data_IF_977378082345
#
_entry.id   IF_977378082345
#
_cell.length_a   1.000
_cell.length_b   1.000
_cell.length_c   1.000
_cell.angle_alpha   90.00
_cell.angle_beta   90.00
_cell.angle_gamma   90.00
#
_symmetry.space_group_name_H-M   'P 1'
#
loop_
_entity.id
_entity.type
_entity.pdbx_description
1 polymer ?
#
# COMPACT_ATOMS: atom_id res chain seq x y z
N UNK A 1 -25.31 -74.25 20.01
CA UNK A 1 -24.96 -73.99 21.19
C UNK A 1 -24.93 -71.91 21.13
N UNK A 2 -26.04 -71.70 22.00
CA UNK A 2 -26.63 -70.29 22.30
C UNK A 2 -25.86 -69.89 23.53
N UNK A 3 -24.62 -68.88 23.70
CA UNK A 3 -24.63 -68.09 24.81
C UNK A 3 -24.43 -66.48 24.56
N UNK A 4 -24.20 -65.20 25.25
CA UNK A 4 -24.61 -64.24 24.96
C UNK A 4 -23.50 -63.12 25.66
N UNK A 5 -23.71 -62.03 25.13
CA UNK A 5 -23.76 -60.41 25.69
C UNK A 5 -23.27 -60.39 27.02
N UNK A 6 -22.49 -59.28 26.84
CA UNK A 6 -22.20 -58.15 28.18
C UNK A 6 -20.75 -57.19 28.19
N UNK A 7 -20.24 -56.52 28.16
CA UNK A 7 -21.30 -55.09 28.21
C UNK A 7 -19.97 -53.80 28.08
N UNK A 8 -20.20 -52.70 28.16
CA UNK A 8 -19.72 -51.40 29.15
C UNK A 8 -18.85 -50.61 28.33
N UNK A 9 -20.05 -49.39 28.80
CA UNK A 9 -19.06 -48.23 28.36
C UNK A 9 -18.38 -47.28 29.52
N UNK A 10 -17.91 -46.33 28.44
CA UNK A 10 -17.58 -45.07 29.65
C UNK A 10 -16.70 -44.19 28.21
N UNK A 11 -17.48 -43.30 28.08
CA UNK A 11 -16.59 -41.96 27.34
C UNK A 11 -16.71 -40.41 28.77
N UNK A 12 -15.95 -40.52 28.73
CA UNK A 12 -15.50 -39.45 29.83
C UNK A 12 -15.63 -37.75 28.88
N UNK A 13 -16.60 -37.21 29.06
CA UNK A 13 -16.27 -35.68 28.66
C UNK A 13 -15.77 -34.99 29.36
N UNK A 14 -14.20 -34.20 29.05
CA UNK A 14 -13.59 -32.96 29.42
C UNK A 14 -14.05 -31.70 29.22
N UNK A 15 -14.61 -30.83 30.05
CA UNK A 15 -15.23 -30.21 30.47
C UNK A 15 -14.57 -29.12 30.73
N UNK A 16 -13.73 -28.49 29.91
CA UNK A 16 -12.68 -27.37 30.47
C UNK A 16 -12.96 -25.97 30.30
N UNK A 17 -13.14 -25.39 31.40
CA UNK A 17 -13.76 -24.29 32.11
C UNK A 17 -12.56 -23.03 31.72
N UNK A 18 -12.79 -22.46 30.41
CA UNK A 18 -11.82 -21.24 30.42
C UNK A 18 -12.14 -19.84 30.92
N UNK A 19 -11.08 -19.40 31.86
CA UNK A 19 -10.78 -18.39 32.81
C UNK A 19 -10.58 -17.17 31.89
N UNK A 20 -11.88 -16.11 31.83
CA UNK A 20 -11.75 -14.94 31.15
C UNK A 20 -11.43 -14.33 32.09
N UNK A 21 -10.38 -13.29 31.87
CA UNK A 21 -9.71 -12.80 32.32
C UNK A 21 -9.65 -11.40 31.90
N UNK A 22 -10.76 -10.36 32.44
CA UNK A 22 -11.11 -9.05 31.83
C UNK A 22 -9.91 -8.27 32.52
N UNK A 23 -9.16 -7.66 31.86
CA UNK A 23 -8.26 -6.62 31.92
C UNK A 23 -9.36 -5.17 32.21
N UNK A 24 -9.91 -4.57 33.06
CA UNK A 24 -10.13 -3.13 33.29
C UNK A 24 -9.06 -2.59 32.88
N UNK A 25 -9.35 -1.65 31.92
CA UNK A 25 -8.20 -0.55 30.99
C UNK A 25 -9.44 0.61 32.19
N UNK A 26 -8.04 1.42 32.73
CA UNK A 26 -8.13 2.77 33.36
C UNK A 26 -8.38 3.58 32.41
N UNK A 27 -9.12 4.38 31.77
CA UNK A 27 -8.72 6.09 30.60
C UNK A 27 -8.48 6.79 31.32
N UNK A 28 -6.85 7.13 31.11
CA UNK A 28 -6.38 8.36 31.96
C UNK A 28 -6.69 9.53 30.81
N UNK A 29 -7.36 10.42 31.24
CA UNK A 29 -7.55 11.49 30.99
C UNK A 29 -6.65 12.60 31.16
N UNK A 30 -5.79 12.83 29.93
CA UNK A 30 -4.83 13.68 29.59
C UNK A 30 -5.60 15.42 29.22
N UNK A 31 -5.80 15.93 30.02
CA UNK A 31 -6.42 17.64 29.65
C UNK A 31 -5.38 18.24 28.61
N UNK A 32 -5.25 18.43 27.67
CA UNK A 32 -4.45 19.49 27.16
C UNK A 32 -5.25 20.96 26.51
N UNK A 33 -4.47 22.00 27.36
CA UNK A 33 -4.71 23.27 27.28
C UNK A 33 -4.89 23.91 25.86
N UNK A 34 -6.13 24.49 25.76
CA UNK A 34 -5.90 24.92 24.75
C UNK A 34 -5.03 26.33 24.43
N UNK A 35 -4.21 26.25 23.82
CA UNK A 35 -3.51 27.81 23.52
C UNK A 35 -4.80 28.30 21.78
N UNK A 36 -5.20 29.85 22.47
CA UNK A 36 -5.44 30.79 21.43
C UNK A 36 -4.53 31.01 20.72
N UNK A 37 -4.39 31.08 18.97
CA UNK A 37 -3.73 31.61 18.61
C UNK A 37 -4.29 32.34 16.97
N UNK A 38 -4.14 34.13 17.67
CA UNK A 38 -5.30 35.14 17.03
C UNK A 38 -5.54 35.02 15.33
N UNK A 39 -7.04 35.67 15.11
CA UNK A 39 -6.59 35.89 14.20
C UNK A 39 -6.08 37.01 13.35
N UNK A 40 -5.31 36.61 11.65
CA UNK A 40 -5.09 38.19 11.52
C UNK A 40 -6.23 38.26 9.83
N UNK A 41 -6.77 39.27 10.47
CA UNK A 41 -7.96 39.47 9.03
C UNK A 41 -6.71 39.91 7.77
N UNK A 42 -7.47 39.18 6.92
CA UNK A 42 -6.49 39.97 5.10
C UNK A 42 -7.54 39.84 4.39
N UNK A 43 -8.19 41.60 4.40
CA UNK A 43 -9.31 42.18 3.57
C UNK A 43 -8.63 42.11 2.09
N UNK A 44 -8.50 42.14 0.76
CA UNK A 44 -8.37 42.77 -0.70
C UNK A 44 -8.24 41.67 -1.41
N UNK A 45 -9.62 40.89 -2.14
CA UNK A 45 -8.93 40.94 -3.17
C UNK A 45 -10.44 41.11 -4.06
N UNK A 46 -10.15 41.76 -4.95
CA UNK A 46 -11.09 42.64 -6.28
C UNK A 46 -11.61 41.53 -7.09
N UNK A 47 -12.94 41.57 -7.42
CA UNK A 47 -13.85 40.66 -8.00
C UNK A 47 -13.23 41.72 -9.68
N UNK A 48 -12.79 41.25 -10.77
CA UNK A 48 -12.11 41.19 -12.07
C UNK A 48 -12.97 40.39 -12.65
N UNK A 49 -14.24 40.32 -13.26
CA UNK A 49 -15.08 39.27 -13.98
C UNK A 49 -14.57 39.72 -15.79
N UNK A 50 -14.05 38.54 -15.90
CA UNK A 50 -14.34 38.53 -17.47
C UNK A 50 -14.83 37.46 -17.80
N UNK A 51 -15.58 37.52 -18.97
CA UNK A 51 -16.75 36.53 -19.55
C UNK A 51 -15.53 36.58 -21.17
N UNK A 52 -15.42 35.12 -20.79
CA UNK A 52 -14.39 34.47 -22.36
C UNK A 52 -15.51 33.23 -22.28
N UNK A 53 -16.11 33.40 -23.84
CA UNK A 53 -16.81 32.53 -24.20
C UNK A 53 -16.00 31.35 -25.07
N UNK A 54 -16.72 30.18 -24.90
CA UNK A 54 -16.44 29.06 -26.00
C UNK A 54 -15.01 28.66 -26.87
N UNK A 55 -15.45 27.11 -26.67
CA UNK A 55 -14.99 26.21 -27.67
C UNK A 55 -13.52 25.72 -28.25
N UNK A 56 -12.99 24.51 -27.71
CA UNK A 56 -13.08 23.74 -29.11
C UNK A 56 -12.45 21.95 -27.75
N UNK A 57 -13.39 21.29 -28.45
CA UNK A 57 -13.49 20.00 -28.77
C UNK A 57 -11.52 19.42 -29.03
N UNK A 58 -10.79 19.46 -28.28
CA UNK A 58 -9.61 18.77 -28.43
C UNK A 58 -9.30 16.92 -27.51
N UNK A 59 -9.73 16.31 -29.28
CA UNK A 59 -9.17 14.47 -28.35
C UNK A 59 -7.97 14.99 -27.89
N UNK A 60 -8.08 14.64 -26.40
CA UNK A 60 -6.70 14.16 -25.88
C UNK A 60 -6.22 12.98 -26.61
N UNK A 61 -5.38 12.99 -27.59
CA UNK A 61 -4.52 11.65 -28.05
C UNK A 61 -3.61 11.85 -26.92
N UNK A 62 -3.40 10.70 -26.10
CA UNK A 62 -2.49 10.21 -25.23
C UNK A 62 -1.13 10.53 -25.87
N UNK A 63 -0.85 11.86 -25.56
CA UNK A 63 1.14 12.35 -26.09
C UNK A 63 1.38 10.97 -25.31
N UNK A 64 2.19 9.93 -26.04
CA UNK A 64 3.46 9.16 -25.73
C UNK A 64 4.57 9.93 -25.02
N UNK A 65 4.45 10.29 -24.07
CA UNK A 65 5.90 11.36 -23.50
C UNK A 65 6.79 10.02 -23.02
N UNK A 66 7.00 10.04 -24.09
CA UNK A 66 8.81 8.73 -23.91
C UNK A 66 9.67 9.97 -23.54
N UNK A 67 9.71 10.13 -22.45
CA UNK A 67 10.53 11.15 -21.63
C UNK A 67 11.36 10.30 -21.17
N UNK A 68 12.34 10.48 -21.69
CA UNK A 68 13.44 9.51 -21.42
C UNK A 68 14.17 9.94 -19.88
N UNK A 69 13.26 10.20 -18.99
CA UNK A 69 13.28 10.01 -17.47
C UNK A 69 14.07 9.03 -17.20
N UNK A 70 15.65 8.90 -16.35
CA UNK A 70 15.55 7.80 -15.46
C UNK A 70 15.10 7.10 -14.86
N UNK A 71 14.61 5.96 -15.01
CA UNK A 71 13.51 5.24 -14.46
C UNK A 71 14.02 4.93 -12.12
N UNK A 72 12.80 5.47 -11.58
CA UNK A 72 13.16 6.25 -10.51
C UNK A 72 12.63 4.80 -9.78
N UNK A 73 13.33 4.55 -8.30
CA UNK A 73 12.69 3.67 -6.89
C UNK A 73 12.13 4.54 -5.99
N UNK A 74 11.16 3.78 -5.57
CA UNK A 74 10.69 4.01 -4.28
C UNK A 74 11.07 2.73 -3.10
N UNK A 75 11.44 3.39 -2.01
CA UNK A 75 11.53 2.49 -0.59
C UNK A 75 10.59 2.45 -0.16
N UNK A 76 10.23 1.34 0.47
CA UNK A 76 9.23 0.99 1.76
C UNK A 76 9.44 0.77 2.71
N UNK A 77 9.64 0.65 3.90
CA UNK A 77 9.60 0.48 4.97
C UNK A 77 8.98 -1.15 5.66
N UNK A 78 9.49 -2.09 5.05
CA UNK A 78 8.84 -3.74 5.77
C UNK A 78 8.02 -4.50 4.53
N UNK A 79 8.14 -6.06 4.05
CA UNK A 79 7.69 -6.18 3.08
C UNK A 79 6.20 -6.47 3.18
N UNK A 80 5.42 -6.72 4.40
CA UNK A 80 4.09 -6.33 4.88
C UNK A 80 3.57 -5.12 4.19
N UNK A 81 3.77 -3.99 4.16
CA UNK A 81 3.40 -2.71 2.99
C UNK A 81 3.67 -3.19 1.84
N UNK A 82 4.86 -4.04 1.10
CA UNK A 82 4.44 -4.40 0.01
C UNK A 82 3.63 -5.23 -0.55
N UNK A 83 3.14 -6.26 0.31
CA UNK A 83 2.62 -7.11 -0.01
C UNK A 83 0.56 -6.61 0.02
N UNK A 84 0.71 -5.38 1.36
CA UNK A 84 -0.74 -4.42 1.23
C UNK A 84 -0.83 -4.02 -0.31
N UNK A 85 0.21 -3.71 -0.65
CA UNK A 85 0.02 -2.85 -2.24
C UNK A 85 -0.22 -3.75 -3.38
N UNK A 86 1.21 -4.88 -3.70
CA UNK A 86 0.48 -5.87 -4.28
C UNK A 86 -0.65 -7.18 -4.07
N UNK A 87 -1.22 -6.94 -3.16
CA UNK A 87 -2.45 -7.05 -2.85
C UNK A 87 -3.97 -6.03 -2.85
N UNK A 88 -3.61 -5.20 -3.69
CA UNK A 88 -4.36 -4.20 -4.44
C UNK A 88 -5.07 -3.50 -3.25
N UNK A 89 -4.46 -3.65 -2.14
CA UNK A 89 -5.34 -3.20 -0.68
C UNK A 89 -5.10 -1.81 -0.34
N UNK A 90 -3.69 -1.71 -0.05
CA UNK A 90 -2.48 0.10 -0.14
C UNK A 90 -3.23 0.61 -1.31
N UNK A 91 -3.93 1.20 -1.34
CA UNK A 91 -3.93 2.48 -2.25
C UNK A 91 -2.87 3.67 -2.27
N UNK A 92 -2.95 3.92 -1.20
CA UNK A 92 -2.12 5.25 -1.27
C UNK A 92 -0.79 5.20 -0.25
N UNK A 93 -0.05 6.32 -0.95
CA UNK A 93 1.50 5.92 -0.15
C UNK A 93 1.72 7.36 0.81
N UNK A 94 1.65 6.93 1.98
CA UNK A 94 1.98 7.89 2.81
C UNK A 94 3.06 8.71 3.09
N UNK A 95 3.17 10.09 2.93
CA UNK A 95 4.23 10.59 2.91
C UNK A 95 4.04 12.38 3.91
N UNK A 96 5.19 12.98 4.33
CA UNK A 96 4.92 14.35 5.02
C UNK A 96 5.35 15.44 4.02
N UNK A 97 5.28 14.77 2.63
CA UNK A 97 5.91 15.71 1.50
C UNK A 97 4.95 15.50 0.51
N UNK A 98 5.03 16.81 -0.63
CA UNK A 98 4.20 16.53 -1.92
C UNK A 98 4.60 15.90 -2.86
N UNK A 99 3.92 14.88 -3.88
CA UNK A 99 4.60 14.54 -4.95
C UNK A 99 5.29 15.06 -5.80
N UNK A 100 6.19 14.98 -6.23
CA UNK A 100 6.57 15.89 -7.28
C UNK A 100 6.21 15.37 -8.53
N UNK A 101 5.22 16.68 -9.12
CA UNK A 101 4.50 16.67 -10.72
C UNK A 101 5.12 15.89 -11.70
N UNK A 102 6.26 15.67 -11.56
CA UNK A 102 7.27 15.30 -12.42
C UNK A 102 6.70 13.18 -12.45
N UNK A 103 6.33 12.88 -11.71
CA UNK A 103 6.20 11.29 -11.18
C UNK A 103 4.39 10.94 -11.29
N UNK A 104 3.77 12.14 -11.52
CA UNK A 104 2.52 11.44 -11.84
C UNK A 104 2.24 10.84 -13.46
N UNK A 105 1.87 10.36 -13.46
CA UNK A 105 1.64 9.15 -14.71
C UNK A 105 2.57 7.98 -14.64
N UNK A 106 3.67 8.33 -14.35
CA UNK A 106 5.33 7.83 -14.20
C UNK A 106 5.11 6.31 -13.29
N UNK A 107 5.84 5.60 -14.51
CA UNK A 107 6.23 4.25 -13.56
C UNK A 107 7.33 4.39 -12.53
N UNK A 108 7.67 3.71 -11.26
CA UNK A 108 8.49 3.60 -10.40
C UNK A 108 8.26 2.41 -10.08
N UNK A 109 9.58 2.24 -9.42
CA UNK A 109 10.37 0.81 -9.50
C UNK A 109 9.64 0.91 -7.62
N UNK A 110 8.91 -0.53 -7.11
CA UNK A 110 8.88 -0.61 -5.75
C UNK A 110 9.68 -1.32 -5.00
N UNK A 111 10.14 -0.91 -4.44
CA UNK A 111 11.52 -1.26 -3.87
C UNK A 111 10.89 -1.89 -1.90
N UNK A 112 11.62 -2.90 -1.35
CA UNK A 112 11.60 -3.42 -0.40
C UNK A 112 12.72 -3.11 0.64
N UNK A 113 12.97 -2.26 1.93
CA UNK A 113 13.75 -1.69 2.68
C UNK A 113 14.98 -3.31 3.20
N UNK A 114 16.03 -2.99 3.23
CA UNK A 114 16.46 -4.43 3.50
C UNK A 114 16.72 -4.11 5.45
N UNK A 115 16.13 -3.63 6.20
CA UNK A 115 15.86 -3.03 7.26
C UNK A 115 15.30 -5.18 7.97
N UNK A 116 16.12 -5.65 8.47
CA UNK A 116 16.24 -7.18 9.50
C UNK A 116 14.51 -7.35 9.71
N UNK A 117 13.87 -6.41 10.55
CA UNK A 117 12.76 -6.05 11.14
C UNK A 117 11.63 -5.39 10.64
N UNK A 118 10.52 -5.66 10.60
CA UNK A 118 9.50 -4.54 10.41
C UNK A 118 8.85 -3.86 11.50
N UNK A 119 8.59 -2.34 11.56
CA UNK A 119 8.66 -1.67 12.71
C UNK A 119 7.44 -2.54 13.28
N UNK A 120 6.85 -2.82 14.57
CA UNK A 120 5.63 -3.31 15.55
C UNK A 120 4.67 -2.63 15.19
N UNK A 121 4.90 -1.41 14.95
CA UNK A 121 3.18 -0.78 14.70
C UNK A 121 2.91 -0.81 13.42
N UNK A 122 4.17 -0.96 12.29
CA UNK A 122 3.33 -1.35 10.76
C UNK A 122 2.92 -2.75 10.80
N UNK A 123 3.46 -3.63 11.41
CA UNK A 123 2.91 -4.79 11.66
C UNK A 123 1.02 -4.85 12.20
N UNK A 124 1.27 -4.27 13.36
CA UNK A 124 0.00 -4.10 13.42
C UNK A 124 -1.17 -3.06 13.12
N UNK A 125 -0.78 -2.33 12.34
CA UNK A 125 -1.33 -1.61 11.17
C UNK A 125 -1.78 -2.38 10.07
N UNK A 126 -1.24 -2.87 9.41
CA UNK A 126 -1.33 -4.11 8.50
C UNK A 126 -1.97 -5.15 8.76
N UNK A 127 -1.96 -5.72 9.72
CA UNK A 127 -3.13 -6.71 10.43
C UNK A 127 -4.33 -5.80 10.71
N UNK A 128 -4.78 -4.78 10.99
CA UNK A 128 -6.05 -4.25 11.31
C UNK A 128 -6.92 -4.20 10.20
N UNK A 129 -6.10 -3.60 9.07
CA UNK A 129 -6.41 -2.74 7.96
C UNK A 129 -6.43 -3.91 6.68
N UNK A 130 -5.52 -5.09 6.94
CA UNK A 130 -6.02 -6.11 5.92
C UNK A 130 -7.23 -6.92 5.86
N UNK A 131 -7.66 -6.91 4.64
CA UNK A 131 -8.73 -7.32 4.06
C UNK A 131 -8.78 -8.60 3.05
N UNK A 132 -9.22 -9.64 4.06
CA UNK A 132 -8.86 -11.13 3.40
C UNK A 132 -9.99 -11.33 1.95
N UNK A 133 -10.66 -10.92 1.69
CA UNK A 133 -11.94 -10.68 0.61
C UNK A 133 -11.29 -10.42 -0.14
N UNK A 134 -10.36 -8.84 -0.11
CA UNK A 134 -10.02 -8.24 -1.18
C UNK A 134 -8.40 -9.07 -1.44
N UNK A 135 -7.85 -9.68 -0.75
CA UNK A 135 -6.71 -10.66 -0.97
C UNK A 135 -6.91 -11.52 -1.56
N UNK A 136 -8.09 -12.55 -2.23
CA UNK A 136 -8.41 -13.60 -3.15
C UNK A 136 -8.15 -12.84 -4.44
N UNK A 137 -7.83 -11.37 -5.00
CA UNK A 137 -7.40 -11.56 -6.09
C UNK A 137 -5.72 -11.13 -6.14
N UNK A 138 -5.17 -11.08 -4.94
CA UNK A 138 -4.04 -10.72 -4.98
C UNK A 138 -2.76 -12.05 -6.00
N UNK A 139 -1.85 -11.89 -6.15
CA UNK A 139 -0.93 -12.77 -7.19
C UNK A 139 -0.77 -13.76 -5.88
N UNK A 140 -0.63 -15.57 -6.37
CA UNK A 140 -1.69 -16.46 -5.92
C UNK A 140 -0.90 -16.68 -4.38
N UNK A 141 0.43 -16.12 -4.70
CA UNK A 141 1.36 -16.28 -3.07
C UNK A 141 0.78 -16.01 -1.75
N UNK A 142 0.55 -14.59 -2.37
CA UNK A 142 -0.54 -13.45 -0.72
C UNK A 142 -1.95 -13.71 -0.85
N UNK A 143 -2.14 -15.30 -1.60
CA UNK A 143 -4.09 -15.39 -1.26
C UNK A 143 -3.69 -16.46 0.28
N UNK A 144 -2.72 -16.38 0.53
CA UNK A 144 -2.33 -17.63 1.70
C UNK A 144 -1.80 -16.72 3.15
N UNK A 145 -1.44 -15.83 2.85
CA UNK A 145 -1.15 -15.10 3.55
C UNK A 145 -1.75 -14.80 5.00
N UNK A 146 -1.58 -15.28 6.20
CA UNK A 146 -1.83 -14.86 7.09
C UNK A 146 -1.25 -13.59 8.28
N UNK A 147 -1.91 -13.00 8.19
CA UNK A 147 -0.67 -11.37 9.03
C UNK A 147 -0.85 -11.60 10.39
N UNK A 148 -1.53 -12.64 11.19
CA UNK A 148 -0.86 -13.20 12.09
C UNK A 148 0.10 -14.01 12.14
N UNK A 149 0.59 -14.83 11.62
CA UNK A 149 1.59 -15.41 11.03
C UNK A 149 3.08 -14.64 10.88
N UNK A 150 3.79 -15.13 11.78
CA UNK A 150 5.11 -14.52 11.89
C UNK A 150 6.04 -15.29 10.99
N UNK A 151 6.13 -16.55 10.84
CA UNK A 151 6.64 -17.23 9.93
C UNK A 151 5.98 -17.36 8.60
N UNK A 152 5.09 -17.04 7.94
CA UNK A 152 4.37 -17.45 7.06
C UNK A 152 5.58 -16.75 5.85
N UNK A 153 6.03 -17.45 5.02
CA UNK A 153 7.10 -17.40 3.99
C UNK A 153 6.34 -16.66 2.64
N UNK A 154 5.60 -15.90 3.10
CA UNK A 154 4.80 -15.56 1.55
C UNK A 154 5.24 -14.19 1.17
N UNK A 155 5.97 -13.55 2.09
CA UNK A 155 6.14 -12.02 2.15
C UNK A 155 7.06 -11.88 1.10
N UNK A 156 7.40 -10.81 0.23
CA UNK A 156 7.86 -10.09 -0.46
C UNK A 156 9.75 -10.06 0.06
N UNK A 157 10.58 -10.51 -0.58
CA UNK A 157 11.60 -10.53 -0.29
C UNK A 157 12.38 -9.03 -0.08
N UNK A 158 13.34 -8.82 1.07
CA UNK A 158 13.83 -7.91 1.47
C UNK A 158 14.79 -7.15 0.81
N UNK A 159 15.04 -5.94 0.39
CA UNK A 159 16.48 -5.74 -0.40
C UNK A 159 16.27 -6.01 -1.70
N UNK A 160 14.77 -5.73 -2.17
CA UNK A 160 14.53 -5.84 -3.68
C UNK A 160 13.53 -5.10 -3.92
N UNK A 161 13.44 -5.34 -5.47
CA UNK A 161 12.51 -4.40 -6.43
C UNK A 161 11.56 -5.55 -6.96
N UNK A 162 10.11 -5.33 -6.40
CA UNK A 162 9.21 -6.16 -6.12
C UNK A 162 7.98 -6.15 -7.01
N UNK A 163 7.83 -4.69 -7.83
CA UNK A 163 6.92 -4.38 -8.74
C UNK A 163 7.31 -3.15 -9.37
N UNK A 164 6.36 -2.72 -9.77
CA UNK A 164 6.44 -1.63 -11.05
C UNK A 164 5.00 -1.01 -9.93
N UNK A 165 5.07 0.63 -9.73
CA UNK A 165 4.35 1.49 -9.41
C UNK A 165 3.39 2.61 -10.17
N UNK A 166 2.45 3.24 -10.19
CA UNK A 166 2.02 4.33 -10.84
C UNK A 166 0.92 5.26 -10.10
N UNK A 167 1.60 6.38 -9.98
CA UNK A 167 0.77 7.19 -9.10
C UNK A 167 -0.13 7.90 -9.97
N UNK A 168 -1.13 7.87 -9.51
CA UNK A 168 -2.44 8.92 -10.75
C UNK A 168 -2.25 11.16 -9.89
N UNK A 169 -1.84 10.68 -8.72
CA UNK A 169 -1.45 12.08 -8.01
C UNK A 169 -1.52 12.07 -6.60
N UNK A 170 -2.24 13.28 -6.08
CA UNK A 170 -1.84 13.42 -4.47
C UNK A 170 -2.94 13.87 -3.81
N UNK A 171 -3.39 14.15 -2.41
CA UNK A 171 -4.42 14.60 -1.77
C UNK A 171 -3.49 14.84 -0.54
N UNK A 172 -4.09 15.81 0.12
CA UNK A 172 -4.07 16.28 1.25
C UNK A 172 -5.05 15.10 2.56
N UNK A 173 -4.88 14.82 3.26
CA UNK A 173 -5.59 13.52 4.08
C UNK A 173 -6.87 14.79 4.65
N UNK A 174 -7.93 14.13 4.22
CA UNK A 174 -9.13 15.01 4.18
C UNK A 174 -10.14 14.38 5.83
N UNK A 175 -10.58 15.56 6.43
CA UNK A 175 -11.44 15.38 7.70
C UNK A 175 -12.40 13.89 7.23
N UNK A 176 -11.80 12.72 8.17
CA UNK A 176 -12.76 11.34 8.34
C UNK A 176 -12.42 10.58 7.21
N UNK A 177 -11.16 10.47 6.61
CA UNK A 177 -10.75 9.84 5.23
C UNK A 177 -10.32 8.84 6.33
N UNK A 178 -9.50 8.63 7.30
CA UNK A 178 -8.97 7.65 7.87
C UNK A 178 -9.96 6.56 8.55
N UNK A 179 -11.44 7.02 8.11
CA UNK A 179 -12.46 5.97 9.05
C UNK A 179 -12.66 4.95 7.65
N UNK A 180 -12.93 5.68 5.93
CA UNK A 180 -13.19 4.97 5.31
C UNK A 180 -12.18 4.20 4.62
N UNK A 181 -10.98 5.05 4.56
CA UNK A 181 -10.09 4.34 3.76
C UNK A 181 -8.92 4.00 5.09
N UNK A 182 -8.73 2.84 5.58
CA UNK A 182 -7.87 2.92 6.61
C UNK A 182 -6.12 2.97 6.45
N UNK A 183 -6.04 2.74 5.28
CA UNK A 183 -4.32 3.31 4.57
C UNK A 183 -3.83 4.86 4.45
N UNK A 184 -5.16 5.42 4.61
CA UNK A 184 -5.03 6.71 4.50
C UNK A 184 -4.40 7.39 6.16
N UNK A 185 -3.65 7.50 5.87
CA UNK A 185 -2.65 8.28 7.41
C UNK A 185 -1.33 9.30 7.38
N UNK A 186 -0.97 9.59 6.44
CA UNK A 186 -0.19 10.61 6.11
C UNK A 186 -0.89 12.01 6.24
N UNK A 187 0.12 13.56 6.31
CA UNK A 187 -0.65 14.67 6.13
C UNK A 187 -0.57 15.11 4.33
N UNK A 188 0.30 14.35 3.70
CA UNK A 188 0.13 14.25 2.16
C UNK A 188 -0.18 12.06 2.03
N UNK A 189 -1.35 11.90 0.84
CA UNK A 189 -1.53 10.50 0.62
C UNK A 189 -1.43 10.48 -1.08
N UNK A 190 -0.57 10.22 -1.21
CA UNK A 190 -0.27 9.65 -2.93
C UNK A 190 -1.07 8.84 -3.17
N UNK A 191 -1.76 8.88 -4.83
CA UNK A 191 -2.76 8.16 -4.72
C UNK A 191 -2.20 6.83 -5.91
N UNK A 192 -2.16 6.01 -5.55
CA UNK A 192 -1.85 4.50 -6.80
C UNK A 192 -2.73 4.54 -7.48
N UNK A 193 -3.05 4.67 -8.62
CA UNK A 193 -3.71 3.53 -9.99
C UNK A 193 -3.58 2.55 -10.40
N UNK A 194 -1.98 2.19 -10.43
CA UNK A 194 -1.26 0.70 -10.90
C UNK A 194 -0.32 0.31 -10.12
N UNK A 195 -0.18 -1.00 -9.88
CA UNK A 195 0.49 -1.68 -9.53
C UNK A 195 0.67 -3.06 -10.31
N UNK A 196 1.99 -3.43 -11.00
CA UNK A 196 2.52 -4.44 -11.81
C UNK A 196 3.61 -5.02 -11.10
N UNK A 197 3.18 -6.35 -10.58
CA UNK A 197 3.97 -7.26 -9.75
C UNK A 197 5.56 -7.97 -10.62
N UNK A 198 6.22 -7.63 -10.41
CA UNK A 198 7.09 -8.65 -11.27
C UNK A 198 7.20 -10.01 -11.23
N UNK A 199 7.46 -10.95 -12.26
CA UNK A 199 7.14 -12.04 -12.54
C UNK A 199 7.90 -12.85 -11.27
N UNK A 200 9.51 -12.28 -10.94
CA UNK A 200 10.49 -12.54 -9.95
C UNK A 200 11.14 -11.18 -9.75
N UNK A 201 11.34 -11.28 -8.07
CA UNK A 201 11.77 -9.90 -8.03
C UNK A 201 13.13 -10.08 -8.18
N UNK A 202 13.47 -8.81 -8.21
CA UNK A 202 15.38 -8.04 -8.41
C UNK A 202 15.87 -8.11 -7.14
N UNK A 203 16.16 -8.86 -6.59
CA UNK A 203 16.87 -9.03 -4.96
C UNK A 203 18.18 -8.62 -4.73
N UNK A 204 18.89 -8.13 -3.99
CA UNK A 204 20.40 -7.51 -3.65
C UNK A 204 20.51 -5.58 -3.88
N UNK A 205 18.90 -5.14 -3.83
CA UNK A 205 18.98 -3.87 -4.40
C UNK A 205 18.99 -3.23 -2.84
N UNK A 206 19.97 -2.02 -3.08
CA UNK A 206 19.82 -0.91 -1.71
C UNK A 206 19.21 -0.41 -2.52
N UNK A 207 18.08 0.14 -0.99
CA UNK A 207 17.05 1.29 -1.69
C UNK A 207 17.63 3.07 -0.63
N UNK A 208 16.79 3.88 -0.82
CA UNK A 208 17.49 5.47 -0.13
C UNK A 208 15.98 5.99 -0.12
N UNK A 209 16.64 7.02 0.59
CA UNK A 209 15.06 7.50 1.42
C UNK A 209 14.75 8.63 -0.22
N UNK A 210 13.48 8.79 -0.26
CA UNK A 210 12.50 9.40 -1.20
C UNK A 210 12.93 8.88 -2.85
N UNK A 211 12.77 9.57 -3.90
CA UNK A 211 12.56 8.86 -5.06
C UNK A 211 14.53 8.73 -5.39
N UNK A 212 14.64 7.80 -6.03
CA UNK A 212 16.14 6.95 -6.55
C UNK A 212 16.48 7.17 -7.52
N UNK A 213 17.97 6.77 -8.22
CA UNK A 213 18.05 6.29 -9.56
C UNK A 213 17.98 4.50 -9.58
N UNK A 214 17.45 3.76 -9.80
CA UNK A 214 17.52 2.61 -10.31
C UNK A 214 18.83 2.27 -10.80
N UNK A 215 19.13 2.41 -12.28
CA UNK A 215 20.04 2.27 -12.78
C UNK A 215 21.26 2.05 -11.88
N UNK A 216 21.57 3.17 -10.67
CA UNK A 216 22.85 2.76 -9.96
C UNK A 216 23.06 1.83 -8.87
N UNK A 217 21.95 1.09 -9.01
CA UNK A 217 21.28 0.26 -7.86
C UNK A 217 21.50 -1.41 -8.51
N UNK A 218 21.28 -1.50 -9.86
CA UNK A 218 20.37 -2.74 -10.26
C UNK A 218 21.52 -3.26 -11.40
N UNK A 219 21.50 -4.24 -11.88
CA UNK A 219 22.43 -4.84 -12.76
C UNK A 219 22.09 -4.68 -14.34
N UNK A 220 22.96 -4.68 -15.16
CA UNK A 220 21.73 -4.35 -16.66
C UNK A 220 21.03 -5.39 -16.76
N UNK A 221 20.64 -6.66 -16.68
CA UNK A 221 19.94 -7.67 -16.66
C UNK A 221 18.90 -6.84 -15.70
N UNK A 222 18.86 -6.82 -14.28
CA UNK A 222 17.88 -6.17 -14.03
C UNK A 222 17.19 -4.78 -14.37
N UNK A 223 18.09 -4.32 -14.82
CA UNK A 223 17.41 -3.02 -15.79
C UNK A 223 16.45 -3.21 -17.12
N UNK A 224 17.32 -4.12 -17.74
CA UNK A 224 16.81 -5.03 -19.16
C UNK A 224 15.00 -5.46 -18.74
N UNK A 225 15.14 -6.40 -17.45
CA UNK A 225 13.88 -6.48 -16.92
C UNK A 225 12.85 -5.64 -16.13
N UNK A 226 13.12 -4.51 -15.79
CA UNK A 226 12.38 -3.64 -15.41
C UNK A 226 12.05 -3.17 -16.51
N UNK A 227 12.51 -2.34 -17.73
CA UNK A 227 12.21 -1.80 -18.83
C UNK A 227 10.89 -2.79 -19.37
N UNK A 228 11.37 -4.48 -19.53
CA UNK A 228 10.75 -4.78 -20.46
C UNK A 228 9.13 -5.04 -19.53
N UNK A 229 9.28 -4.86 -18.35
CA UNK A 229 7.45 -4.93 -17.51
C UNK A 229 7.13 -4.18 -17.82
N UNK A 230 7.99 -2.54 -17.73
CA UNK A 230 7.01 -1.53 -18.16
C UNK A 230 6.23 -1.04 -19.59
N UNK A 231 7.07 -1.58 -20.65
CA UNK A 231 6.76 -1.99 -21.98
C UNK A 231 5.46 -2.87 -21.59
N UNK A 232 5.31 -3.65 -20.94
CA UNK A 232 4.35 -5.30 -20.87
C UNK A 232 3.37 -4.05 -20.04
N UNK A 233 3.62 -3.36 -19.63
CA UNK A 233 2.59 -3.02 -18.75
C UNK A 233 1.59 -1.61 -19.68
N UNK A 234 2.30 -0.80 -20.73
CA UNK A 234 1.84 -0.02 -21.25
C UNK A 234 1.14 -0.29 -22.59
N UNK A 235 1.71 -1.52 -22.46
CA UNK A 235 0.99 -2.05 -23.81
C UNK A 235 -0.14 -2.90 -23.31
N UNK A 236 -1.10 -3.50 -22.20
CA UNK A 236 -2.00 -3.78 -21.52
C UNK A 236 -2.83 -3.07 -21.03
N UNK A 237 -4.10 -2.23 -21.81
CA UNK A 237 -4.60 -1.77 -21.24
C UNK A 237 -5.37 -1.80 -19.98
N UNK A 238 -5.52 -1.08 -18.53
CA UNK A 238 -6.13 -1.72 -17.76
C UNK A 238 -4.81 -2.57 -16.63
N UNK A 239 -4.16 -2.70 -17.42
CA UNK A 239 -3.35 -3.83 -16.75
C UNK A 239 -2.23 -3.11 -15.23
N UNK A 240 -2.61 -3.75 -14.08
CA UNK A 240 -2.24 -3.64 -13.03
C UNK A 240 -3.36 -2.48 -12.12
N UNK A 241 -4.53 -1.72 -13.06
CA UNK A 241 -5.32 -1.33 -12.40
C UNK A 241 -5.63 -1.59 -10.62
N UNK A 242 -6.14 -0.31 -10.09
CA UNK A 242 -7.13 -1.05 -8.95
C UNK A 242 -7.88 -0.98 -8.71
N UNK A 243 -8.86 -2.20 -9.10
CA UNK A 243 -10.10 -2.04 -9.26
C UNK A 243 -11.07 -1.38 -8.37
N UNK A 244 -12.27 -0.21 -8.89
CA UNK A 244 -13.09 0.65 -8.56
C UNK A 244 -13.57 0.15 -7.58
N UNK A 245 -14.08 0.36 -6.23
CA UNK A 245 -15.02 -0.51 -5.62
C UNK A 245 -16.20 -0.11 -6.30
N UNK A 246 -17.22 -0.92 -6.80
CA UNK A 246 -18.55 -0.74 -7.33
C UNK A 246 -19.13 -0.26 -5.86
#
# INVERSE_FOLDING_TARGET
>A
RTAPLRGGAAAAARSGKAKVHRHVVKALHTRTSHARVGARSSRGIGRSSSTGRASASGGATAGGSSRGGALRGLTLNGPELGAAILGKQKKVENRSWDLPEKYHGEWIALHIGNAQNTPPWIRRYVTRAWDPDMAKNAPWKLRCWDTTDQKAGVLPPRGAIIALIRFSGMHRLARGERKADPWALGPVCWDLDRVVPLAKPICGVQGFLGFWDVRKQVTPWGLHRLKQAIRDADAKRGFGRFCERK
#
